data_IF_765743246124
#
_entry.id   IF_765743246124
#
_cell.length_a   1.000
_cell.length_b   1.000
_cell.length_c   1.000
_cell.angle_alpha   90.00
_cell.angle_beta   90.00
_cell.angle_gamma   90.00
#
_symmetry.space_group_name_H-M   'P 1'
#
loop_
_entity.id
_entity.type
_entity.pdbx_description
1 polymer ?
#
# COMPACT_ATOMS: atom_id res chain seq x y z
N UNK A 1 13.12 6.60 -11.46
CA UNK A 1 11.82 5.98 -10.40
C UNK A 1 12.66 5.02 -10.31
N UNK A 2 12.95 4.33 -9.27
CA UNK A 2 14.08 3.00 -8.56
C UNK A 2 12.94 1.88 -8.34
N UNK A 3 13.49 0.69 -8.59
CA UNK A 3 12.78 -1.32 -8.30
C UNK A 3 12.72 -1.58 -6.20
N UNK A 4 11.65 -1.43 -6.19
CA UNK A 4 11.75 -1.60 -4.63
C UNK A 4 11.50 -3.42 -4.69
N UNK A 5 10.75 -3.75 -3.80
CA UNK A 5 10.32 -4.77 -3.35
C UNK A 5 9.53 -5.39 -1.63
N UNK A 6 8.56 -5.34 -1.82
CA UNK A 6 8.27 -6.02 -0.28
C UNK A 6 8.83 -7.27 0.10
N UNK A 7 9.61 -7.00 1.55
CA UNK A 7 9.87 -8.08 1.67
C UNK A 7 9.14 -9.94 2.04
N UNK A 8 8.23 -9.45 2.50
CA UNK A 8 7.12 -10.85 2.73
C UNK A 8 6.52 -11.18 1.10
N UNK A 9 6.95 -10.56 0.55
CA UNK A 9 6.29 -11.34 -1.03
C UNK A 9 7.68 -12.55 -1.11
N UNK A 10 8.62 -12.40 -0.81
CA UNK A 10 9.62 -13.79 -1.01
C UNK A 10 9.50 -14.98 0.25
N UNK A 11 8.55 -14.39 0.82
CA UNK A 11 8.83 -15.79 2.53
C UNK A 11 9.67 -16.48 2.36
N UNK A 12 10.41 -15.43 3.23
CA UNK A 12 12.23 -15.92 3.85
C UNK A 12 12.21 -15.10 5.18
N UNK A 13 13.03 -15.49 5.72
CA UNK A 13 13.74 -14.91 6.96
C UNK A 13 14.45 -13.40 6.38
N UNK A 14 14.52 -12.19 7.13
CA UNK A 14 14.75 -11.02 6.81
C UNK A 14 16.43 -11.41 6.15
N UNK A 15 17.29 -11.69 6.79
CA UNK A 15 18.44 -11.33 6.36
C UNK A 15 18.79 -12.70 4.63
N UNK A 16 18.22 -13.59 4.55
CA UNK A 16 17.48 -13.83 3.26
C UNK A 16 17.07 -13.45 2.43
N UNK A 17 16.19 -12.55 2.72
CA UNK A 17 15.12 -11.97 1.85
C UNK A 17 16.48 -10.49 1.16
N UNK A 18 16.74 -9.75 2.34
CA UNK A 18 17.82 -8.88 2.07
C UNK A 18 19.09 -9.48 1.10
N UNK A 19 20.07 -10.79 1.32
CA UNK A 19 20.85 -10.85 0.38
C UNK A 19 19.94 -11.25 -1.25
N UNK A 20 18.81 -11.99 -1.42
CA UNK A 20 17.89 -12.18 -2.36
C UNK A 20 17.68 -10.73 -2.93
N UNK A 21 17.14 -10.16 -2.42
CA UNK A 21 16.86 -8.33 -3.64
C UNK A 21 18.39 -8.28 -3.83
N UNK A 22 19.66 -7.77 -3.06
CA UNK A 22 20.61 -7.11 -3.70
C UNK A 22 20.98 -8.14 -4.42
N UNK A 23 21.03 -9.02 -4.65
CA UNK A 23 21.54 -10.25 -5.92
C UNK A 23 20.66 -10.20 -7.10
N UNK A 24 19.40 -9.75 -6.88
CA UNK A 24 18.65 -9.47 -7.82
C UNK A 24 18.73 -7.98 -8.72
N UNK A 25 18.95 -7.04 -8.09
CA UNK A 25 19.53 -5.44 -8.40
C UNK A 25 18.62 -4.43 -7.78
N UNK A 26 17.82 -4.98 -6.84
CA UNK A 26 16.72 -4.42 -5.95
C UNK A 26 17.29 -3.22 -5.31
N UNK A 27 16.98 -1.63 -4.99
CA UNK A 27 17.25 -0.75 -4.68
C UNK A 27 16.85 -0.58 -3.45
N UNK A 28 15.50 -0.88 -2.93
CA UNK A 28 14.71 -0.45 -1.86
C UNK A 28 13.57 -1.55 -1.40
N UNK A 29 13.97 -1.40 -0.13
CA UNK A 29 12.37 -2.65 0.80
C UNK A 29 11.33 -1.92 1.05
N UNK A 30 10.40 -2.52 1.38
CA UNK A 30 9.09 -2.35 2.17
C UNK A 30 8.95 -3.43 3.19
N UNK A 31 9.01 -2.89 4.37
CA UNK A 31 9.09 -4.06 5.07
C UNK A 31 7.46 -4.31 5.90
N UNK A 32 7.10 -5.50 5.62
CA UNK A 32 6.27 -5.30 6.51
C UNK A 32 6.12 -5.70 7.58
N UNK A 33 5.14 -5.04 8.93
CA UNK A 33 5.43 -4.69 10.22
C UNK A 33 4.26 -6.18 10.59
N UNK A 34 4.88 -6.77 11.47
CA UNK A 34 4.58 -7.61 12.40
C UNK A 34 4.10 -7.36 13.57
N UNK A 35 3.21 -8.09 14.48
CA UNK A 35 3.18 -7.97 16.13
C UNK A 35 4.46 -7.62 17.10
N UNK A 36 5.18 -8.93 16.39
CA UNK A 36 6.61 -8.69 16.49
C UNK A 36 7.36 -7.71 16.41
N UNK A 37 7.38 -6.54 15.66
CA UNK A 37 7.50 -5.53 15.34
C UNK A 37 7.80 -4.71 16.15
N UNK A 38 6.27 -4.55 17.07
CA UNK A 38 5.40 -3.91 18.33
C UNK A 38 6.59 -3.78 19.08
N UNK A 39 7.17 -4.72 19.57
CA UNK A 39 8.11 -4.99 21.15
C UNK A 39 9.51 -4.96 20.61
N UNK A 40 9.98 -4.67 19.74
CA UNK A 40 11.56 -4.66 19.54
C UNK A 40 12.29 -3.25 20.13
N UNK A 41 13.34 -3.70 20.31
CA UNK A 41 14.31 -2.88 20.90
C UNK A 41 14.84 -1.47 19.52
N UNK A 42 14.97 -0.66 20.49
CA UNK A 42 15.60 0.42 19.37
C UNK A 42 17.45 -0.35 18.59
N UNK A 43 17.84 -1.10 19.51
CA UNK A 43 18.78 -1.91 19.29
C UNK A 43 18.53 -3.20 18.06
N UNK A 44 17.09 -3.58 18.09
CA UNK A 44 16.58 -4.60 16.83
C UNK A 44 16.50 -3.71 15.74
N UNK A 45 16.17 -2.87 16.13
CA UNK A 45 15.35 -2.21 14.69
C UNK A 45 16.29 -1.23 14.16
N UNK A 46 17.56 -0.55 14.68
CA UNK A 46 19.03 -0.18 14.23
C UNK A 46 19.78 -1.66 13.66
N UNK A 47 19.43 -2.80 14.01
CA UNK A 47 20.31 -3.43 13.48
C UNK A 47 19.48 -3.84 12.03
N UNK A 48 18.22 -4.50 11.98
CA UNK A 48 17.49 -4.17 10.81
C UNK A 48 18.13 -3.05 9.73
N UNK A 49 18.17 -1.82 9.93
CA UNK A 49 18.46 -0.80 9.24
C UNK A 49 19.91 -0.60 8.80
N UNK A 50 20.76 -1.66 9.75
CA UNK A 50 22.00 -1.66 9.03
C UNK A 50 22.34 -3.12 8.15
N UNK A 51 21.45 -3.75 8.89
CA UNK A 51 21.76 -5.28 7.09
C UNK A 51 21.08 -4.89 6.31
N UNK A 52 20.25 -4.03 6.12
CA UNK A 52 19.72 -3.37 4.55
C UNK A 52 20.60 -2.84 3.89
N UNK A 53 21.00 -1.08 4.76
CA UNK A 53 22.16 -0.43 4.12
C UNK A 53 23.58 -1.30 3.96
N UNK A 54 23.83 -2.42 4.76
CA UNK A 54 25.24 -3.00 4.43
C UNK A 54 25.04 -3.60 3.31
N UNK A 55 23.71 -4.26 2.57
CA UNK A 55 23.44 -4.68 1.48
C UNK A 55 23.11 -3.95 0.18
N UNK A 56 23.18 -2.36 0.17
CA UNK A 56 22.85 -1.71 -0.39
C UNK A 56 21.70 -1.45 -0.93
N UNK A 57 20.15 -1.37 0.18
CA UNK A 57 19.41 -1.49 0.04
C UNK A 57 18.70 -0.11 1.02
N UNK A 58 17.90 0.47 0.42
CA UNK A 58 16.94 1.69 1.18
C UNK A 58 15.66 1.10 1.51
N UNK A 59 15.45 1.47 2.82
CA UNK A 59 13.96 0.89 3.44
C UNK A 59 12.88 2.21 2.82
N UNK A 60 12.16 1.63 1.81
CA UNK A 60 11.40 2.58 1.30
C UNK A 60 9.92 2.67 1.84
N UNK A 61 9.67 2.26 2.71
CA UNK A 61 8.32 2.56 3.13
C UNK A 61 8.45 1.10 4.23
N UNK A 62 7.35 1.12 5.17
CA UNK A 62 6.61 -0.10 5.95
C UNK A 62 5.59 -0.19 5.96
N UNK A 63 4.89 -1.70 5.79
CA UNK A 63 3.40 -1.71 5.38
C UNK A 63 2.91 -1.75 7.17
N UNK A 64 1.78 -1.11 7.14
CA UNK A 64 1.66 -1.16 8.62
C UNK A 64 0.40 -1.98 8.86
N UNK A 65 -0.17 -2.82 7.87
CA UNK A 65 -1.38 -3.94 7.86
C UNK A 65 -1.21 -5.17 8.99
N UNK A 66 -1.02 -5.10 10.76
CA UNK A 66 -1.03 -5.66 11.27
C UNK A 66 -2.14 -6.41 11.95
N UNK A 67 -2.99 -6.01 11.87
CA UNK A 67 -4.30 -6.20 12.41
C UNK A 67 -5.77 -6.09 11.56
N UNK A 68 -6.63 -7.13 12.38
CA UNK A 68 -8.24 -6.89 11.71
C UNK A 68 -9.21 -6.05 11.58
N UNK A 69 -8.66 -4.48 12.43
CA UNK A 69 -9.23 -3.57 13.28
C UNK A 69 -9.70 -2.50 11.87
N UNK A 70 -10.81 -1.67 11.65
CA UNK A 70 -10.67 -0.90 11.23
C UNK A 70 -11.02 0.18 11.10
N UNK A 71 -10.45 1.43 10.18
CA UNK A 71 -10.93 3.28 10.40
C UNK A 71 -12.20 3.34 10.81
N UNK A 72 -13.13 2.58 10.12
CA UNK A 72 -14.72 3.02 9.68
C UNK A 72 -15.15 2.41 10.94
N UNK A 73 -15.17 1.41 11.75
CA UNK A 73 -15.70 1.08 13.07
C UNK A 73 -15.09 1.60 14.12
N UNK A 74 -16.61 2.03 14.91
CA UNK A 74 -16.47 2.52 15.95
C UNK A 74 -16.09 2.25 17.09
N UNK A 75 -15.89 1.36 17.36
CA UNK A 75 -15.06 0.70 18.60
C UNK A 75 -13.99 0.53 18.02
N UNK A 76 -13.40 0.23 16.94
CA UNK A 76 -11.73 -0.35 16.41
C UNK A 76 -11.16 0.98 16.01
N UNK A 77 -11.78 2.09 15.58
CA UNK A 77 -11.02 3.24 15.02
C UNK A 77 -9.73 4.02 15.75
N UNK A 78 -9.94 3.68 17.24
CA UNK A 78 -9.19 4.24 18.36
C UNK A 78 -7.77 2.91 18.38
N UNK A 79 -8.37 2.32 18.60
CA UNK A 79 -6.99 0.92 18.64
C UNK A 79 -5.98 1.53 17.21
N UNK A 80 -6.97 0.91 16.42
CA UNK A 80 -6.43 1.50 14.69
C UNK A 80 -5.59 2.82 15.06
N UNK A 81 -5.83 3.26 15.15
CA UNK A 81 -5.27 4.85 15.17
C UNK A 81 -3.78 5.22 16.46
N UNK A 82 -4.11 4.20 17.49
CA UNK A 82 -3.38 3.82 18.50
C UNK A 82 -1.33 3.03 17.81
N UNK A 83 -2.16 2.27 16.96
CA UNK A 83 -1.73 1.18 16.62
C UNK A 83 -0.58 1.71 15.27
N UNK A 84 -1.66 2.42 14.43
CA UNK A 84 -0.42 3.06 13.44
C UNK A 84 0.60 4.15 13.68
N UNK A 85 0.11 4.79 15.25
CA UNK A 85 1.37 5.75 15.96
C UNK A 85 2.25 4.75 16.25
N UNK A 86 1.96 3.80 16.87
CA UNK A 86 3.54 2.86 17.18
C UNK A 86 4.02 2.26 15.77
N UNK A 87 3.52 2.47 14.61
CA UNK A 87 3.76 1.74 13.53
C UNK A 87 5.15 3.02 12.76
N UNK A 88 4.58 4.11 12.93
CA UNK A 88 5.20 5.68 13.19
C UNK A 88 6.33 5.42 13.44
N UNK A 89 6.32 5.93 14.77
CA UNK A 89 7.59 5.29 16.03
C UNK A 89 8.37 4.57 15.20
N UNK A 90 7.94 3.05 15.27
CA UNK A 90 8.70 1.88 13.90
C UNK A 90 9.73 2.59 12.74
N UNK A 91 8.86 3.06 11.92
CA UNK A 91 9.28 3.78 10.71
C UNK A 91 10.67 4.70 10.78
N UNK A 92 10.73 5.71 11.92
CA UNK A 92 11.19 6.71 12.03
C UNK A 92 12.14 6.30 12.36
N UNK A 93 12.33 5.35 13.54
CA UNK A 93 13.67 4.32 13.51
C UNK A 93 14.15 3.62 12.96
N UNK A 94 13.42 2.95 11.50
CA UNK A 94 14.11 2.31 10.76
C UNK A 94 14.66 2.89 9.59
N UNK A 95 14.12 4.67 9.40
CA UNK A 95 14.62 5.82 8.66
C UNK A 95 13.43 5.77 7.81
N UNK A 96 12.96 5.42 7.07
CA UNK A 96 12.26 5.78 6.22
C UNK A 96 10.64 6.54 6.67
N UNK A 97 10.46 7.20 5.20
CA UNK A 97 9.35 8.50 5.94
C UNK A 97 7.54 7.80 5.55
N UNK A 98 7.71 6.53 5.00
CA UNK A 98 6.11 6.60 3.79
C UNK A 98 5.56 5.14 5.26
N UNK A 99 4.44 5.20 5.30
CA UNK A 99 3.73 4.15 5.95
C UNK A 99 2.54 3.92 5.12
N UNK A 100 2.35 2.79 4.21
CA UNK A 100 1.85 2.58 3.59
C UNK A 100 0.27 1.27 4.30
N UNK A 101 -0.69 1.49 4.29
CA UNK A 101 -1.61 0.44 4.99
C UNK A 101 -3.33 0.80 3.95
N UNK A 102 -3.87 -0.57 4.53
CA UNK A 102 -5.32 -0.41 3.95
C UNK A 102 -5.86 0.19 5.28
N UNK A 103 -7.22 0.97 4.19
CA UNK A 103 -8.34 1.51 5.57
C UNK A 103 -9.35 1.19 5.86
N UNK A 104 -10.14 -0.07 4.82
CA UNK A 104 -11.01 -0.61 4.86
C UNK A 104 -11.74 -0.10 3.41
N UNK A 105 -13.35 -0.06 3.51
CA UNK A 105 -13.94 0.80 1.85
C UNK A 105 -14.12 1.84 2.25
N UNK A 106 -13.91 3.08 1.49
CA UNK A 106 -14.39 4.36 1.46
C UNK A 106 -15.70 4.50 0.98
N UNK A 107 -16.46 4.95 1.39
CA UNK A 107 -17.56 5.11 1.02
C UNK A 107 -18.05 6.06 -0.22
N UNK A 108 -18.89 6.11 -1.01
CA UNK A 108 -18.74 6.88 -2.18
C UNK A 108 -19.52 8.03 -2.09
N UNK A 109 -20.57 7.51 -0.59
CA UNK A 109 -21.43 9.16 -0.33
C UNK A 109 -21.10 9.12 0.72
N UNK A 110 -20.79 10.60 1.44
CA UNK A 110 -20.81 10.84 2.64
C UNK A 110 -21.44 11.14 3.59
N UNK A 111 -23.00 10.85 3.10
CA UNK A 111 -23.60 11.15 4.02
C UNK A 111 -24.25 9.56 4.32
N UNK A 112 -23.01 8.23 4.21
CA UNK A 112 -22.80 6.87 4.67
C UNK A 112 -21.96 7.18 6.39
N UNK A 113 -22.87 6.84 7.39
CA UNK A 113 -22.38 6.79 8.39
C UNK A 113 -20.82 6.34 8.67
N UNK A 114 -20.35 5.30 8.05
CA UNK A 114 -18.90 5.36 8.29
C UNK A 114 -17.92 6.05 7.62
N UNK A 115 -18.63 7.08 6.80
CA UNK A 115 -17.35 8.31 6.38
C UNK A 115 -16.83 9.43 7.34
N UNK A 116 -17.49 9.87 8.53
CA UNK A 116 -17.44 10.75 9.27
C UNK A 116 -16.85 9.68 10.28
N UNK A 117 -16.74 8.67 10.28
CA UNK A 117 -16.02 7.79 11.85
C UNK A 117 -14.29 7.47 10.60
N UNK A 118 -14.28 7.70 9.12
CA UNK A 118 -13.07 7.02 8.07
C UNK A 118 -12.34 8.85 8.27
N UNK A 119 -13.01 9.72 8.46
CA UNK A 119 -12.65 10.83 8.22
C UNK A 119 -11.73 11.41 9.39
N UNK A 120 -12.51 11.40 11.03
CA UNK A 120 -12.02 11.51 11.97
C UNK A 120 -10.77 10.48 12.85
N UNK A 121 -10.72 9.27 12.06
CA UNK A 121 -9.60 8.51 12.10
C UNK A 121 -8.42 8.34 11.50
N UNK A 122 -8.77 8.50 10.16
CA UNK A 122 -8.43 8.58 9.43
C UNK A 122 -7.12 10.04 9.50
N UNK A 123 -7.85 11.04 10.18
CA UNK A 123 -6.93 12.46 10.17
C UNK A 123 -6.58 12.41 11.55
N UNK A 124 -6.90 12.07 12.60
CA UNK A 124 -6.09 11.31 13.70
C UNK A 124 -4.44 10.71 13.54
N UNK A 125 -4.84 9.65 12.58
CA UNK A 125 -3.69 9.26 12.16
C UNK A 125 -2.42 9.69 11.33
N UNK A 126 -3.11 10.48 10.20
CA UNK A 126 -2.69 11.44 9.26
C UNK A 126 -2.33 12.69 9.89
N UNK A 127 -2.29 13.24 11.40
CA UNK A 127 -1.88 14.55 12.21
C UNK A 127 -0.46 13.87 12.62
N UNK A 128 -0.70 12.76 13.62
CA UNK A 128 0.67 11.97 14.18
C UNK A 128 1.76 11.42 13.35
N UNK A 129 1.22 11.26 11.85
CA UNK A 129 2.17 10.80 10.67
C UNK A 129 3.23 11.97 10.32
N UNK A 130 2.44 13.63 10.55
CA UNK A 130 2.81 14.47 9.70
C UNK A 130 4.03 15.54 10.65
N UNK A 131 3.38 14.96 12.34
CA UNK A 131 3.86 15.80 13.20
C UNK A 131 5.85 15.13 13.10
N UNK A 132 4.97 13.52 13.30
CA UNK A 132 6.56 13.11 13.13
C UNK A 132 7.70 12.78 11.67
N UNK A 133 7.13 13.90 10.78
CA UNK A 133 7.72 13.91 9.56
C UNK A 133 7.72 12.64 8.52
N UNK A 134 6.29 12.05 9.31
CA UNK A 134 6.05 10.43 8.05
C UNK A 134 5.11 11.15 7.08
N UNK A 135 4.29 10.09 6.27
CA UNK A 135 3.28 10.35 5.65
C UNK A 135 2.43 8.91 5.99
N UNK A 136 1.43 8.78 6.07
CA UNK A 136 0.44 8.36 6.31
C UNK A 136 -0.04 7.79 4.94
N UNK A 137 0.03 6.66 4.03
CA UNK A 137 0.05 6.67 2.84
C UNK A 137 -1.00 5.40 2.32
N UNK A 138 -2.27 6.21 2.37
CA UNK A 138 -3.38 4.82 1.92
C UNK A 138 -3.07 4.68 1.05
N UNK A 139 -3.23 3.02 0.81
CA UNK A 139 -3.41 1.51 -0.47
C UNK A 139 -4.79 1.82 -1.15
N UNK A 140 -4.60 2.36 -2.68
CA UNK A 140 -5.43 2.38 -3.25
C UNK A 140 -6.00 0.44 -3.65
N UNK A 141 -7.58 0.26 -3.39
CA UNK A 141 -7.93 -0.69 -2.97
C UNK A 141 -9.46 -0.87 -3.83
N UNK A 142 -10.38 -0.94 -3.17
CA UNK A 142 -12.26 -1.15 -3.46
C UNK A 142 -12.65 0.11 -4.18
N UNK A 143 -12.15 1.10 -3.49
CA UNK A 143 -12.74 2.63 -4.08
C UNK A 143 -12.13 2.92 -5.29
N UNK A 144 -12.87 3.94 -5.77
CA UNK A 144 -12.20 4.23 -6.88
C UNK A 144 -11.49 5.80 -6.82
N UNK A 145 -10.40 5.96 -7.74
CA UNK A 145 -9.49 7.74 -7.28
C UNK A 145 -10.09 8.79 -6.68
N UNK A 146 -11.55 8.56 -7.54
CA UNK A 146 -12.34 10.30 -7.12
C UNK A 146 -12.92 9.97 -6.07
N UNK A 147 -12.91 8.92 -5.47
CA UNK A 147 -14.14 8.86 -3.49
C UNK A 147 -12.76 8.63 -2.63
N UNK A 148 -11.00 8.33 -3.41
CA UNK A 148 -10.18 8.33 -2.39
C UNK A 148 -9.74 9.61 -2.60
N UNK A 149 -9.67 10.61 -3.57
CA UNK A 149 -9.48 12.24 -3.72
C UNK A 149 -10.62 12.83 -2.70
N UNK A 150 -11.51 12.70 -2.71
CA UNK A 150 -12.48 13.39 -2.06
C UNK A 150 -12.34 13.19 -0.52
N UNK A 151 -11.63 12.11 -0.05
CA UNK A 151 -11.33 11.66 1.19
C UNK A 151 -9.95 12.42 1.56
N UNK A 152 -9.10 12.27 0.63
CA UNK A 152 -8.12 12.98 1.24
C UNK A 152 -7.78 14.61 1.34
N UNK A 153 -8.76 15.43 0.39
CA UNK A 153 -9.10 16.58 0.59
C UNK A 153 -10.15 16.69 1.67
N UNK A 154 -11.11 15.93 2.39
CA UNK A 154 -11.59 16.22 3.39
C UNK A 154 -10.96 16.26 4.88
N UNK A 155 -9.73 15.16 4.93
CA UNK A 155 -8.99 15.30 5.53
C UNK A 155 -7.76 16.73 5.72
N UNK A 156 -7.75 16.81 4.88
CA UNK A 156 -7.19 17.79 4.11
C UNK A 156 -5.41 17.91 5.20
N UNK A 157 -4.55 17.13 5.84
CA UNK A 157 -3.40 17.13 5.93
C UNK A 157 -2.35 16.75 5.32
N UNK A 158 -1.26 17.01 5.53
CA UNK A 158 -0.13 16.97 4.97
C UNK A 158 0.74 15.88 5.21
N UNK A 159 0.76 14.71 6.60
CA UNK A 159 0.89 13.48 6.62
C UNK A 159 0.19 12.59 6.05
N UNK A 160 -0.87 12.64 5.36
CA UNK A 160 -1.55 12.44 4.54
C UNK A 160 -1.44 11.69 3.02
N UNK A 161 -1.17 10.75 2.66
CA UNK A 161 -0.56 10.41 1.33
C UNK A 161 -1.30 9.15 0.63
N UNK A 162 -0.64 8.59 -0.57
CA UNK A 162 -1.40 7.36 -1.47
C UNK A 162 0.17 6.92 -1.39
N UNK A 163 -0.11 5.04 -1.24
CA UNK A 163 0.46 4.02 -2.30
C UNK A 163 -0.45 3.79 -3.09
N UNK A 164 0.23 4.16 -4.17
CA UNK A 164 -0.72 3.58 -5.64
C UNK A 164 -0.69 2.24 -6.09
N UNK A 165 -1.64 1.47 -5.98
CA UNK A 165 -1.50 0.12 -6.26
C UNK A 165 -2.50 -0.33 -7.87
N UNK A 166 -1.45 -0.05 -8.44
CA UNK A 166 -2.51 -0.07 -10.15
C UNK A 166 -3.03 -1.17 -10.15
N UNK A 167 -2.70 -2.52 -9.89
CA UNK A 167 -3.54 -3.70 -9.70
C UNK A 167 -4.42 -3.96 -8.99
N UNK A 168 -4.41 -3.19 -7.97
CA UNK A 168 -5.59 -3.64 -7.09
C UNK A 168 -7.12 -2.19 -7.74
N UNK A 169 -6.40 -1.57 -8.14
CA UNK A 169 -7.80 -1.05 -9.17
C UNK A 169 -8.24 -1.56 -10.47
N UNK A 170 -6.98 -2.17 -11.37
CA UNK A 170 -7.56 -2.85 -12.43
C UNK A 170 -8.25 -3.87 -11.95
N UNK A 171 -7.96 -5.02 -10.69
CA UNK A 171 -8.63 -5.89 -10.34
C UNK A 171 -9.87 -5.75 -9.90
N UNK A 172 -9.95 -4.94 -8.91
CA UNK A 172 -11.10 -5.01 -7.70
C UNK A 172 -12.49 -3.59 -8.38
N UNK A 173 -11.51 -2.59 -8.45
CA UNK A 173 -12.89 -1.36 -9.03
C UNK A 173 -12.45 -1.48 -10.29
N UNK A 174 -11.99 -2.24 -11.33
CA UNK A 174 -11.76 -2.04 -13.24
C UNK A 174 -11.77 -0.28 -13.25
N UNK A 175 -11.02 0.33 -12.55
CA UNK A 175 -10.59 1.75 -12.63
C UNK A 175 -9.20 1.68 -13.55
N UNK A 176 -9.08 2.63 -14.43
CA UNK A 176 -7.51 2.96 -15.26
C UNK A 176 -6.92 3.84 -14.33
N UNK A 177 -5.33 2.84 -13.75
CA UNK A 177 -4.60 3.35 -13.14
C UNK A 177 -3.81 4.68 -13.62
N UNK A 178 -3.72 4.77 -15.07
CA UNK A 178 -3.36 5.80 -15.57
C UNK A 178 -4.73 7.12 -15.41
N UNK A 179 -5.85 7.39 -15.32
CA UNK A 179 -6.80 8.62 -15.24
C UNK A 179 -6.57 8.24 -13.14
N UNK A 180 -6.13 7.51 -12.70
CA UNK A 180 -5.90 6.93 -11.31
C UNK A 180 -4.80 8.53 -10.62
N UNK A 181 -3.47 7.87 -11.84
CA UNK A 181 -2.37 9.04 -11.20
C UNK A 181 -3.22 10.25 -11.84
N UNK A 182 -3.31 10.60 -12.88
CA UNK A 182 -4.20 12.01 -12.92
C UNK A 182 -4.86 12.49 -12.00
N UNK A 183 -5.31 12.07 -11.25
CA UNK A 183 -6.46 12.52 -9.85
C UNK A 183 -4.95 12.54 -8.91
N UNK A 184 -5.06 11.47 -8.37
CA UNK A 184 -4.16 11.26 -7.24
C UNK A 184 -2.66 11.82 -7.10
N UNK A 185 -2.14 12.17 -8.69
CA UNK A 185 -0.33 12.78 -8.51
C UNK A 185 0.17 13.55 -7.60
N UNK A 186 -0.15 14.58 -7.08
CA UNK A 186 -0.13 15.49 -5.83
C UNK A 186 0.06 14.63 -4.52
N UNK A 187 -0.71 13.62 -4.27
CA UNK A 187 -0.56 13.03 -3.25
C UNK A 187 0.10 11.39 -3.30
N UNK A 188 0.39 10.81 -4.57
CA UNK A 188 1.55 9.63 -4.03
C UNK A 188 3.15 10.20 -3.84
N UNK A 189 3.04 8.94 -2.83
CA UNK A 189 3.95 8.84 -2.37
C UNK A 189 4.94 7.54 -2.18
N UNK A 190 4.26 6.91 -2.80
CA UNK A 190 4.92 5.71 -2.82
C UNK A 190 3.78 4.38 -3.90
N UNK A 191 4.45 3.66 -4.65
CA UNK A 191 3.72 2.75 -5.52
C UNK A 191 4.19 1.26 -5.62
N UNK A 192 3.20 0.59 -5.45
CA UNK A 192 3.07 -0.77 -6.09
C UNK A 192 3.60 -1.56 -7.07
N UNK A 193 4.26 -2.20 -7.42
CA UNK A 193 4.47 -3.19 -9.12
C UNK A 193 3.83 -4.38 -8.71
N UNK A 194 2.93 -4.36 -8.76
CA UNK A 194 2.28 -5.21 -9.02
C UNK A 194 1.02 -5.67 -10.12
N UNK A 195 0.50 -6.68 -10.29
CA UNK A 195 -0.64 -7.09 -11.66
C UNK A 195 -1.30 -7.80 -11.46
N UNK A 196 -2.56 -8.24 -12.50
CA UNK A 196 -3.87 -8.85 -12.05
C UNK A 196 -5.00 -8.86 -13.35
N UNK A 197 -5.57 -9.42 -13.06
CA UNK A 197 -6.99 -9.97 -13.99
C UNK A 197 -8.05 -9.76 -13.11
N UNK A 198 -9.30 -8.60 -13.82
CA UNK A 198 -10.66 -8.79 -12.92
C UNK A 198 -11.08 -10.12 -13.80
N UNK A 199 -11.74 -10.89 -12.82
CA UNK A 199 -12.28 -12.39 -13.80
C UNK A 199 -14.06 -12.24 -13.24
N UNK A 200 -14.30 -11.08 -12.58
CA UNK A 200 -15.85 -10.88 -12.71
C UNK A 200 -15.92 -9.22 -12.22
N UNK A 201 -16.45 -8.40 -12.78
CA UNK A 201 -16.63 -6.80 -12.47
C UNK A 201 -17.96 -7.02 -11.61
N UNK A 202 -17.74 -7.43 -10.28
CA UNK A 202 -19.07 -7.25 -9.34
C UNK A 202 -18.30 -5.77 -8.27
N UNK A 203 -19.32 -5.99 -7.23
CA UNK A 203 -19.04 -4.95 -6.27
C UNK A 203 -17.69 -5.61 -5.38
N UNK A 204 -16.93 -4.18 -5.70
CA UNK A 204 -15.95 -4.31 -5.29
C UNK A 204 -15.73 -3.94 -3.57
N UNK A 205 -16.58 -3.31 -3.04
CA UNK A 205 -16.72 -3.50 -1.48
C UNK A 205 -17.04 -4.32 -0.83
N UNK A 206 -17.91 -5.26 -1.53
CA UNK A 206 -18.38 -6.42 -1.24
C UNK A 206 -17.12 -7.34 -1.36
N UNK A 207 -16.14 -7.39 -2.02
CA UNK A 207 -15.15 -8.41 -2.36
C UNK A 207 -14.06 -8.00 -0.96
N UNK A 208 -14.06 -6.42 -0.39
CA UNK A 208 -13.12 -6.08 0.33
C UNK A 208 -13.79 -6.52 1.98
N UNK A 209 -15.22 -6.75 1.81
CA UNK A 209 -15.41 -6.97 3.14
C UNK A 209 -16.13 -5.72 3.76
N UNK A 210 -16.34 -4.32 3.13
CA UNK A 210 -17.17 -3.19 3.76
C UNK A 210 -18.11 -3.55 5.15
N UNK A 211 -17.68 -3.25 6.10
CA UNK A 211 -18.06 -3.28 7.76
C UNK A 211 -18.90 -1.47 7.93
N UNK A 212 -20.14 -1.91 8.71
CA UNK A 212 -20.70 -0.82 8.89
C UNK A 212 -20.43 -0.10 10.24
N UNK A 213 -20.43 1.07 10.66
CA UNK A 213 -19.88 1.24 12.37
C UNK A 213 -19.91 0.28 13.90
N UNK A 214 -20.88 -0.50 13.46
CA UNK A 214 -20.78 -1.47 14.53
C UNK A 214 -19.84 -2.84 14.23
N UNK A 215 -19.06 -2.94 13.37
CA UNK A 215 -18.07 -3.94 12.79
C UNK A 215 -18.95 -5.05 12.16
N UNK A 216 -20.29 -4.89 11.72
CA UNK A 216 -20.90 -5.74 10.97
C UNK A 216 -20.75 -5.92 9.45
N UNK A 217 -20.14 -6.97 9.12
CA UNK A 217 -20.19 -6.87 7.58
C UNK A 217 -21.69 -6.51 6.65
N UNK A 218 -21.40 -5.29 5.86
CA UNK A 218 -21.99 -5.18 5.12
C UNK A 218 -22.87 -5.34 3.96
N UNK A 219 -23.99 -5.87 3.79
CA UNK A 219 -25.03 -6.69 2.48
C UNK A 219 -24.72 -6.12 1.48
N UNK A 220 -24.41 -6.56 0.65
CA UNK A 220 -24.54 -6.48 -0.84
C UNK A 220 -25.64 -7.24 -1.74
N UNK A 221 -26.52 -6.68 -2.37
CA UNK A 221 -27.27 -7.23 -3.33
C UNK A 221 -26.17 -7.97 -4.68
N UNK A 222 -25.53 -6.94 -5.05
CA UNK A 222 -24.66 -6.94 -5.97
C UNK A 222 -23.67 -8.32 -5.12
N UNK A 223 -23.08 -9.04 -6.67
CA UNK A 223 -22.05 -9.80 -6.19
C UNK A 223 -20.85 -9.73 -5.67
N UNK A 224 -19.69 -9.88 -5.27
CA UNK A 224 -18.37 -9.12 -4.72
C UNK A 224 -18.22 -9.46 -6.41
N UNK A 225 -16.93 -8.88 -6.48
CA UNK A 225 -15.75 -8.40 -8.14
C UNK A 225 -14.90 -10.03 -7.81
N UNK A 226 -14.31 -10.28 -8.60
CA UNK A 226 -13.90 -11.76 -8.50
C UNK A 226 -12.35 -11.23 -9.26
N UNK A 227 -11.45 -11.51 -8.83
CA UNK A 227 -9.62 -11.65 -9.61
C UNK A 227 -8.72 -12.30 -9.20
N UNK A 228 -7.61 -12.76 -9.91
CA UNK A 228 -6.12 -13.12 -10.60
C UNK A 228 -5.33 -12.34 -10.39
N UNK A 229 -4.10 -12.56 -9.58
CA UNK A 229 -3.05 -11.64 -9.24
C UNK A 229 -2.32 -12.83 -10.43
N UNK A 230 -1.24 -12.15 -10.96
CA UNK A 230 -0.38 -12.74 -12.06
C UNK A 230 0.86 -12.09 -12.17
N UNK A 231 1.99 -12.94 -12.37
CA UNK A 231 3.13 -12.19 -12.56
C UNK A 231 3.36 -10.76 -13.40
N UNK A 232 4.32 -9.72 -13.15
CA UNK A 232 4.29 -8.67 -13.30
C UNK A 232 4.41 -8.76 -15.06
N UNK A 233 3.11 -7.79 -15.82
CA UNK A 233 3.38 -7.49 -17.10
C UNK A 233 2.38 -8.49 -17.97
N UNK A 234 2.11 -9.42 -16.96
CA UNK A 234 0.68 -10.76 -17.51
C UNK A 234 -0.05 -10.22 -16.95
N UNK A 235 -0.54 -9.26 -16.31
CA UNK A 235 -2.17 -8.64 -16.28
C UNK A 235 -2.67 -7.88 -17.35
N UNK A 236 -3.63 -6.55 -16.72
CA UNK A 236 -4.35 -5.58 -17.22
C UNK A 236 -3.98 -4.21 -17.00
N UNK A 237 -2.88 -4.55 -16.11
CA UNK A 237 -2.18 -2.72 -15.81
C UNK A 237 -1.52 -2.18 -16.84
N UNK A 238 -2.07 -1.19 -17.60
CA UNK A 238 -1.34 -0.44 -18.67
C UNK A 238 0.38 0.15 -18.59
N UNK A 239 1.31 -0.86 -18.69
CA UNK A 239 2.29 -0.23 -17.53
C UNK A 239 3.32 0.72 -18.66
N UNK A 240 2.81 1.28 -19.94
CA UNK A 240 3.11 2.00 -20.84
C UNK A 240 2.82 3.72 -20.03
N UNK A 241 1.34 3.43 -20.17
CA UNK A 241 0.67 4.24 -20.04
C UNK A 241 0.75 4.85 -18.29
N UNK A 242 0.88 4.06 -17.71
CA UNK A 242 1.36 3.95 -15.94
C UNK A 242 2.25 4.80 -15.69
N UNK A 243 3.48 4.47 -16.27
CA UNK A 243 4.68 4.67 -15.87
C UNK A 243 5.06 6.16 -16.44
N UNK A 244 4.68 6.52 -17.45
CA UNK A 244 4.32 7.43 -18.01
C UNK A 244 3.52 9.24 -17.28
N UNK A 245 2.42 8.12 -16.62
CA UNK A 245 1.79 9.29 -15.83
C UNK A 245 2.47 9.51 -14.50
N UNK A 246 2.86 8.58 -14.21
CA UNK A 246 3.31 8.89 -12.55
C UNK A 246 4.75 9.86 -13.14
N UNK A 247 5.63 9.48 -13.91
CA UNK A 247 6.60 10.72 -14.67
C UNK A 247 5.98 12.24 -14.98
N UNK A 248 4.78 11.74 -16.01
CA UNK A 248 4.34 13.26 -15.23
C UNK A 248 3.72 14.36 -14.78
N UNK A 249 3.47 13.04 -13.32
CA UNK A 249 2.88 13.70 -12.28
C UNK A 249 4.16 14.07 -11.16
N UNK A 250 5.50 13.98 -11.53
CA UNK A 250 6.87 14.40 -11.25
C UNK A 250 6.96 13.26 -10.08
N UNK A 251 6.59 11.54 -10.15
CA UNK A 251 6.53 11.00 -9.30
C UNK A 251 8.49 10.34 -9.32
N UNK A 252 8.92 10.41 -8.63
CA UNK A 252 10.78 9.34 -8.61
C UNK A 252 10.72 8.76 -7.81
N UNK A 253 10.03 8.24 -7.21
CA UNK A 253 10.04 7.02 -5.81
C UNK A 253 10.24 5.25 -6.24
N UNK A 254 10.20 4.88 -5.41
CA UNK A 254 10.06 3.39 -5.78
C UNK A 254 8.97 2.69 -6.35
N UNK A 255 9.23 2.05 -7.92
CA UNK A 255 8.26 0.86 -7.75
C UNK A 255 8.85 -0.78 -7.21
N UNK A 256 7.75 -0.70 -5.91
CA UNK A 256 7.75 -1.80 -5.15
C UNK A 256 7.22 -3.05 -5.74
N UNK A 257 7.76 -4.27 -5.99
CA UNK A 257 7.35 -4.89 -6.59
C UNK A 257 6.39 -5.94 -5.14
N UNK A 258 5.13 -6.43 -5.46
CA UNK A 258 4.39 -6.61 -4.43
C UNK A 258 4.32 -8.37 -4.88
N UNK A 259 4.58 -9.28 -4.57
CA UNK A 259 3.82 -10.37 -5.23
C UNK A 259 3.56 -11.59 -3.89
N UNK A 260 2.18 -11.91 -3.96
CA UNK A 260 1.32 -12.62 -2.75
C UNK A 260 1.05 -14.20 -3.36
N UNK A 261 0.85 -13.84 -4.05
CA UNK A 261 0.63 -15.50 -4.98
C UNK A 261 1.31 -16.17 -5.87
N UNK A 262 0.81 -17.53 -6.03
CA UNK A 262 2.12 -17.97 -7.09
C UNK A 262 2.93 -18.91 -6.43
N UNK A 263 3.32 -20.11 -7.11
CA UNK A 263 4.11 -21.04 -6.69
C UNK A 263 5.94 -20.58 -6.94
N UNK A 264 6.03 -20.21 -7.58
CA UNK A 264 7.38 -20.03 -7.87
C UNK A 264 7.59 -17.74 -7.76
N UNK A 265 7.66 -17.53 -6.46
CA UNK A 265 7.77 -16.18 -6.04
C UNK A 265 9.01 -15.81 -6.25
N UNK A 266 10.02 -16.04 -6.18
CA UNK A 266 11.38 -15.50 -6.40
C UNK A 266 11.80 -15.71 -8.16
N UNK A 267 11.15 -16.30 -8.87
CA UNK A 267 10.92 -16.34 -10.20
C UNK A 267 10.41 -14.90 -10.73
N UNK A 268 9.08 -15.06 -9.97
CA UNK A 268 8.19 -13.99 -10.05
C UNK A 268 8.91 -12.42 -9.86
N UNK A 269 9.60 -12.31 -9.15
CA UNK A 269 9.92 -10.97 -8.69
C UNK A 269 10.92 -10.85 -9.86
N UNK A 270 12.35 -12.24 -9.83
CA UNK A 270 12.95 -11.59 -10.64
C UNK A 270 12.60 -11.12 -12.33
N UNK A 271 11.90 -12.22 -12.46
CA UNK A 271 10.97 -11.49 -14.14
C UNK A 271 10.63 -10.25 -13.37
N UNK A 272 10.02 -9.47 -12.43
CA UNK A 272 9.43 -8.30 -12.57
C UNK A 272 10.42 -7.30 -12.31
N UNK A 273 11.53 -7.86 -11.77
CA UNK A 273 12.58 -6.85 -12.07
C UNK A 273 13.25 -6.57 -13.54
N UNK A 274 13.51 -7.73 -14.44
CA UNK A 274 14.10 -7.67 -15.13
C UNK A 274 12.82 -6.55 -16.12
N UNK A 275 11.09 -7.14 -16.16
CA UNK A 275 10.36 -6.50 -16.64
C UNK A 275 10.56 -4.78 -16.54
N UNK A 276 10.49 -4.10 -15.34
CA UNK A 276 10.32 -3.01 -14.95
C UNK A 276 12.11 -2.18 -15.24
N UNK A 277 13.47 -2.96 -15.27
CA UNK A 277 14.69 -2.10 -16.00
C UNK A 277 14.23 -2.00 -17.57
N UNK A 278 13.49 -2.92 -17.98
CA UNK A 278 12.89 -2.75 -19.58
C UNK A 278 12.64 -1.81 -20.18
N UNK A 279 11.37 -1.10 -18.69
CA UNK A 279 10.62 -0.20 -18.79
C UNK A 279 11.15 1.32 -18.82
N UNK A 280 12.26 1.18 -17.59
CA UNK A 280 13.01 2.41 -17.03
C UNK A 280 13.74 2.70 -18.16
N UNK A 281 14.50 2.21 -18.93
CA UNK A 281 15.73 2.20 -19.76
C UNK A 281 14.99 3.05 -21.17
#
# INVERSE_FOLDING_TARGET
MKIGALNSSLCKPLPATVKKYAEMGIQGMQIQITPEHLIFSDARLREIRSVCADAGLEISAVCGDIAHTHFGVTEEWRDRSELHKRVVDIAVKLGTKVITTHIGVVPGDKADPVYPIMLQSIGDAAEYSGACGTVFAIETGPEKADVLLQLLKDVDSKGLGVNLDPANLRMVSCEDPVHAVELLGPYIVHTHAKDGINTYPGSAAAAYGMREPDGSLRVFSEKPATFKEVPLGQGQVPWDGYLAALKKAGFDGFLTIERECGNDREGDIRQAVEFLKSKLA
#
